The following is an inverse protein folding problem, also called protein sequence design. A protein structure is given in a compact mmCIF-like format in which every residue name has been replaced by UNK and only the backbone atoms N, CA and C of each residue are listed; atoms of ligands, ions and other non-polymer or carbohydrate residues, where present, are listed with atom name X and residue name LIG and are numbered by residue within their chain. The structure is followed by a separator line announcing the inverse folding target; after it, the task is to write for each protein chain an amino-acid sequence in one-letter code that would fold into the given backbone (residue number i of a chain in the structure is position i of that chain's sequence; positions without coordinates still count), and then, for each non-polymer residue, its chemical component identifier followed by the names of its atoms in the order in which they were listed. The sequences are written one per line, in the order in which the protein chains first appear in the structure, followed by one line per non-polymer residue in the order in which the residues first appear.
data_IF_949582796517
#
_entry.id   IF_949582796517
#
_cell.length_a   1.000
_cell.length_b   1.000
_cell.length_c   1.000
_cell.angle_alpha   90.00
_cell.angle_beta   90.00
_cell.angle_gamma   90.00
#
_symmetry.space_group_name_H-M   'P 1'
#
loop_
_entity.id
_entity.type
_entity.pdbx_description
1 polymer ?
#
# COMPACT_ATOMS: atom_id res chain seq x y z
N UNK A 1 50.26 -4.67 -7.73
CA UNK A 1 49.20 -5.12 -8.88
C UNK A 1 47.93 -4.44 -8.73
N UNK A 2 47.86 -3.12 -9.79
CA UNK A 2 46.88 -1.91 -10.12
C UNK A 2 45.63 -3.07 -10.98
N UNK A 3 44.54 -3.26 -10.77
CA UNK A 3 43.52 -3.64 -11.05
C UNK A 3 41.99 -4.00 -10.45
N UNK A 4 41.17 -2.97 -9.84
CA UNK A 4 39.56 -3.17 -9.57
C UNK A 4 39.18 -1.84 -9.29
N UNK A 5 39.32 -0.95 -10.54
CA UNK A 5 38.65 0.71 -10.16
C UNK A 5 37.69 0.85 -11.57
N UNK A 6 37.31 -0.48 -12.19
CA UNK A 6 36.45 -0.16 -13.19
C UNK A 6 35.01 -0.28 -12.97
N UNK A 7 34.79 -1.20 -11.69
CA UNK A 7 32.82 -0.91 -11.34
C UNK A 7 32.52 -0.54 -10.58
N UNK A 8 33.23 0.65 -10.37
CA UNK A 8 32.99 1.49 -9.15
C UNK A 8 32.51 3.39 -10.33
N UNK A 9 32.28 2.86 -11.29
CA UNK A 9 32.08 3.79 -12.45
C UNK A 9 30.80 3.62 -13.39
N UNK A 10 29.61 2.48 -12.95
CA UNK A 10 28.30 1.69 -13.63
C UNK A 10 27.60 2.06 -12.69
N UNK A 11 27.63 2.63 -11.67
CA UNK A 11 26.29 2.86 -10.57
C UNK A 11 25.35 4.04 -11.15
N UNK A 12 24.36 3.78 -11.98
CA UNK A 12 22.82 4.16 -12.54
C UNK A 12 22.83 6.09 -12.38
N UNK A 13 23.53 6.55 -12.96
CA UNK A 13 23.42 8.08 -12.41
C UNK A 13 21.70 8.53 -12.25
N UNK A 14 20.84 8.00 -12.48
CA UNK A 14 19.41 8.35 -12.19
C UNK A 14 18.80 8.30 -10.75
N UNK A 15 19.20 8.28 -9.54
CA UNK A 15 18.55 8.21 -8.35
C UNK A 15 19.63 9.71 -7.83
N UNK A 16 18.95 10.87 -7.51
CA UNK A 16 19.59 11.49 -6.49
C UNK A 16 20.02 11.41 -5.27
N UNK A 17 19.53 10.13 -4.29
CA UNK A 17 20.05 9.19 -3.42
C UNK A 17 21.68 9.59 -3.32
N UNK A 18 22.44 9.04 -4.24
CA UNK A 18 23.81 9.25 -3.81
C UNK A 18 25.02 10.18 -4.18
N UNK A 19 24.28 11.13 -4.12
CA UNK A 19 24.85 12.91 -4.14
C UNK A 19 25.05 13.28 -2.63
N UNK A 20 24.89 12.88 -1.94
CA UNK A 20 24.79 13.95 0.02
C UNK A 20 25.88 13.48 0.60
N UNK A 21 26.40 12.50 0.12
CA UNK A 21 27.87 11.77 1.30
C UNK A 21 28.99 12.43 1.33
N UNK A 22 28.91 13.91 0.75
CA UNK A 22 30.38 14.17 0.63
C UNK A 22 30.44 15.38 1.81
N UNK A 23 29.91 15.80 2.90
CA UNK A 23 30.70 16.45 3.95
C UNK A 23 31.94 16.59 4.91
N UNK A 24 32.70 17.13 4.83
CA UNK A 24 34.05 17.47 5.36
C UNK A 24 34.18 16.78 6.71
N UNK A 25 32.89 17.26 7.82
CA UNK A 25 33.02 16.89 8.95
C UNK A 25 33.04 15.44 10.03
N UNK A 26 33.02 14.66 8.83
CA UNK A 26 33.02 13.29 8.97
C UNK A 26 34.97 12.78 9.31
N UNK A 27 35.76 13.77 9.66
CA UNK A 27 37.09 13.90 9.51
C UNK A 27 37.63 13.47 11.15
N UNK A 28 36.79 13.75 12.16
CA UNK A 28 37.78 13.63 13.73
C UNK A 28 36.85 12.34 14.24
N UNK A 29 35.87 11.89 14.01
CA UNK A 29 35.17 10.68 14.27
C UNK A 29 35.76 9.37 13.73
N UNK A 30 36.06 9.46 12.32
CA UNK A 30 36.58 8.37 11.56
C UNK A 30 37.78 7.86 11.79
N UNK A 31 38.65 8.56 12.88
CA UNK A 31 40.29 7.56 13.29
C UNK A 31 40.36 6.64 13.94
N UNK A 32 39.27 6.34 15.05
CA UNK A 32 38.44 4.77 15.45
C UNK A 32 38.14 4.16 14.83
N UNK A 33 37.20 4.11 13.43
CA UNK A 33 36.70 3.47 12.96
C UNK A 33 37.90 2.80 11.65
N UNK A 34 38.78 3.81 11.16
CA UNK A 34 40.00 3.31 10.39
C UNK A 34 40.57 1.90 10.39
N UNK A 35 40.26 1.29 11.57
CA UNK A 35 41.08 -0.08 12.00
C UNK A 35 40.39 -1.08 11.48
N UNK A 36 39.43 -1.02 10.85
CA UNK A 36 38.44 -2.47 10.37
C UNK A 36 38.37 -2.63 9.20
N UNK A 37 39.59 -3.09 8.96
CA UNK A 37 39.92 -3.49 7.23
C UNK A 37 39.28 -4.59 6.68
N UNK A 38 38.67 -4.56 5.28
CA UNK A 38 38.55 -5.91 5.03
C UNK A 38 38.19 -7.47 5.33
N UNK A 39 37.49 -7.56 6.60
CA UNK A 39 37.07 -8.37 7.52
C UNK A 39 35.78 -8.53 7.57
N UNK A 40 35.11 -9.56 6.12
CA UNK A 40 34.15 -10.15 6.80
C UNK A 40 33.59 -10.62 7.90
N UNK A 41 32.89 -9.87 8.53
CA UNK A 41 32.43 -9.96 10.33
C UNK A 41 31.46 -11.22 9.83
N UNK A 42 31.90 -12.15 11.06
CA UNK A 42 30.71 -13.20 10.77
C UNK A 42 29.54 -12.94 11.52
N UNK A 43 29.36 -11.03 12.19
CA UNK A 43 28.35 -11.05 12.36
C UNK A 43 27.31 -10.42 11.74
N UNK A 44 27.92 -9.81 10.24
CA UNK A 44 27.46 -9.65 9.20
C UNK A 44 26.70 -10.54 8.28
N UNK A 45 27.60 -11.44 8.27
CA UNK A 45 27.56 -12.49 7.44
C UNK A 45 25.66 -13.39 8.34
N UNK A 46 25.96 -13.42 9.89
CA UNK A 46 25.11 -14.03 10.25
C UNK A 46 23.40 -13.24 10.23
N UNK A 47 23.30 -11.98 10.45
CA UNK A 47 22.29 -10.99 9.90
C UNK A 47 21.93 -10.79 8.38
N UNK A 48 22.60 -11.25 7.47
CA UNK A 48 22.42 -11.60 6.22
C UNK A 48 21.92 -12.70 5.64
N UNK A 49 22.57 -13.98 6.74
CA UNK A 49 21.54 -14.96 6.72
C UNK A 49 20.21 -15.12 6.78
N UNK A 50 20.21 -14.38 8.25
CA UNK A 50 19.15 -14.02 9.23
C UNK A 50 17.65 -13.38 8.40
N UNK A 51 18.14 -12.30 7.55
CA UNK A 51 17.10 -11.60 6.88
C UNK A 51 17.26 -12.73 5.47
N UNK A 52 17.69 -13.19 4.96
CA UNK A 52 17.12 -14.03 4.53
C UNK A 52 16.05 -15.50 4.58
N UNK A 53 16.47 -15.77 5.45
CA UNK A 53 15.88 -16.62 6.37
C UNK A 53 14.59 -16.37 6.61
N UNK A 54 14.01 -15.34 7.00
CA UNK A 54 13.26 -14.47 7.46
C UNK A 54 12.51 -14.60 5.92
N UNK A 55 12.80 -13.87 5.04
CA UNK A 55 12.37 -13.82 3.87
C UNK A 55 11.57 -15.02 3.05
N UNK A 56 12.49 -16.24 3.01
CA UNK A 56 12.38 -17.46 2.62
C UNK A 56 10.95 -18.35 3.95
N UNK A 57 11.19 -17.90 5.21
CA UNK A 57 10.19 -18.05 6.43
C UNK A 57 8.99 -17.72 5.92
N UNK A 58 8.89 -16.39 5.13
CA UNK A 58 7.64 -15.80 5.07
C UNK A 58 7.00 -16.14 3.70
N UNK A 59 7.83 -16.83 2.72
CA UNK A 59 7.60 -17.56 1.35
C UNK A 59 6.95 -19.03 1.28
N UNK A 60 6.88 -19.20 2.38
CA UNK A 60 6.24 -21.03 3.09
C UNK A 60 4.65 -21.17 2.89
N UNK A 61 3.71 -20.04 3.35
CA UNK A 61 2.81 -20.23 3.25
C UNK A 61 1.92 -20.18 1.94
N UNK A 62 3.15 -19.56 0.65
CA UNK A 62 2.70 -19.66 -0.17
C UNK A 62 2.89 -20.60 -1.52
N UNK A 63 4.16 -21.18 -0.94
CA UNK A 63 4.30 -22.44 -1.46
C UNK A 63 3.48 -24.08 -0.87
N UNK A 64 2.95 -24.08 0.25
CA UNK A 64 1.94 -24.24 0.60
C UNK A 64 1.18 -24.73 -0.41
N UNK A 65 0.23 -22.82 -0.08
CA UNK A 65 -1.44 -22.65 -0.36
C UNK A 65 -1.05 -22.73 -2.00
N UNK A 66 -0.17 -23.21 -3.72
CA UNK A 66 -0.51 -22.95 -4.63
C UNK A 66 0.18 -24.58 -4.77
N UNK A 67 0.41 -25.33 -3.73
CA UNK A 67 0.43 -26.54 -4.04
C UNK A 67 -0.53 -27.83 -3.94
N UNK A 68 -0.92 -28.80 -4.98
CA UNK A 68 -1.99 -29.45 -4.61
C UNK A 68 -1.11 -30.83 -4.05
N UNK A 69 0.25 -31.03 -3.61
CA UNK A 69 0.50 -32.50 -3.43
C UNK A 69 1.07 -32.07 -2.01
N UNK A 70 0.88 -33.22 -1.49
CA UNK A 70 0.90 -33.55 -0.10
C UNK A 70 2.74 -32.90 0.31
N UNK A 71 2.68 -32.65 1.56
CA UNK A 71 4.02 -32.01 2.12
C UNK A 71 5.11 -33.04 1.72
N UNK A 72 4.97 -34.14 1.97
CA UNK A 72 6.18 -35.40 1.76
C UNK A 72 6.78 -34.93 0.32
N UNK A 73 6.26 -35.15 -0.52
CA UNK A 73 6.40 -34.98 -1.97
C UNK A 73 7.47 -34.22 -2.35
N UNK A 74 7.40 -32.14 -1.43
CA UNK A 74 7.54 -31.69 -1.37
C UNK A 74 9.13 -30.82 -0.95
N UNK A 75 8.88 -31.88 -0.02
CA UNK A 75 10.52 -32.08 1.28
C UNK A 75 11.98 -31.12 0.05
N UNK A 76 12.05 -32.42 -1.16
CA UNK A 76 13.24 -31.68 -1.81
C UNK A 76 13.12 -30.37 -2.37
N UNK A 77 12.55 -30.26 -2.84
CA UNK A 77 12.13 -28.40 -2.82
C UNK A 77 12.18 -27.24 -2.26
N UNK A 78 11.75 -27.78 -0.89
CA UNK A 78 12.16 -27.27 0.19
C UNK A 78 13.63 -27.02 0.77
N UNK A 79 14.45 -28.44 0.42
CA UNK A 79 16.06 -28.40 0.64
C UNK A 79 16.52 -27.26 -0.91
N UNK A 80 15.95 -27.51 -2.08
CA UNK A 80 16.42 -26.63 -2.70
C UNK A 80 16.36 -24.86 -2.73
N UNK A 81 15.67 -24.87 -2.27
CA UNK A 81 14.77 -23.12 -1.74
C UNK A 81 15.47 -22.88 -0.91
N UNK A 82 15.79 -23.26 0.94
CA UNK A 82 16.63 -23.15 2.06
C UNK A 82 18.19 -23.01 1.16
N UNK A 83 18.56 -24.05 0.33
CA UNK A 83 19.71 -23.93 -0.45
C UNK A 83 19.93 -22.45 -0.91
N UNK A 84 19.14 -22.28 -1.90
CA UNK A 84 19.60 -20.98 -2.68
C UNK A 84 19.02 -19.10 -1.91
N UNK A 85 18.16 -19.72 -0.45
CA UNK A 85 18.37 -18.69 0.28
C UNK A 85 19.36 -18.42 1.03
N UNK A 86 20.06 -19.84 1.62
CA UNK A 86 21.24 -19.58 2.10
C UNK A 86 22.21 -19.04 1.48
N UNK A 87 22.55 -19.47 0.32
CA UNK A 87 23.91 -18.76 -0.70
C UNK A 87 23.60 -17.28 -1.00
N UNK A 88 22.17 -17.01 -1.45
CA UNK A 88 21.73 -15.63 -1.44
C UNK A 88 22.27 -14.43 -0.41
N UNK A 89 21.83 -15.01 0.81
CA UNK A 89 22.67 -14.47 2.32
C UNK A 89 23.91 -14.62 2.20
N UNK A 90 24.75 -15.14 2.12
CA UNK A 90 25.76 -15.32 2.07
C UNK A 90 26.61 -14.25 1.03
N UNK A 91 25.65 -14.47 -0.44
CA UNK A 91 26.44 -13.54 -1.34
C UNK A 91 26.53 -12.05 -0.37
N UNK A 92 25.24 -11.87 -0.60
CA UNK A 92 24.58 -10.53 0.02
C UNK A 92 25.25 -9.93 0.78
N UNK A 93 25.88 -10.94 2.33
CA UNK A 93 27.40 -10.89 3.18
C UNK A 93 28.07 -10.73 2.47
N UNK A 94 28.87 -10.79 1.65
CA UNK A 94 30.03 -10.84 0.74
C UNK A 94 30.30 -9.31 0.18
N UNK A 95 28.89 -9.10 -0.83
CA UNK A 95 28.82 -8.13 -1.36
C UNK A 95 28.81 -6.62 -0.53
N UNK A 96 27.80 -6.46 0.82
CA UNK A 96 27.99 -5.26 1.88
C UNK A 96 29.27 -5.16 2.90
N UNK A 97 30.21 -6.38 2.65
CA UNK A 97 31.47 -6.36 3.12
C UNK A 97 32.24 -5.97 2.21
N UNK A 98 32.19 -5.95 0.94
CA UNK A 98 32.83 -5.12 0.43
C UNK A 98 32.86 -3.82 -0.15
N UNK A 99 31.84 -2.93 0.23
CA UNK A 99 31.51 -1.74 0.09
C UNK A 99 30.61 -1.65 1.70
N UNK A 100 31.74 -1.07 2.52
CA UNK A 100 30.84 -0.81 4.22
C UNK A 100 30.76 0.40 4.30
N UNK A 101 30.74 1.19 3.68
CA UNK A 101 30.52 2.64 3.95
C UNK A 101 29.11 2.75 4.90
N UNK A 102 28.85 3.18 6.03
CA UNK A 102 27.62 3.07 7.38
C UNK A 102 26.40 3.93 6.21
N UNK A 103 26.56 4.68 5.67
CA UNK A 103 24.87 5.49 5.23
C UNK A 103 24.56 4.34 4.16
N UNK A 104 25.41 3.55 3.38
CA UNK A 104 25.38 2.83 2.13
C UNK A 104 24.80 1.32 2.57
N UNK A 105 25.36 0.47 3.91
CA UNK A 105 25.02 -0.33 4.15
C UNK A 105 22.97 -0.21 4.95
N UNK A 106 22.84 1.18 5.39
CA UNK A 106 21.79 0.99 5.97
C UNK A 106 20.71 1.62 4.33
N UNK A 107 21.07 1.94 3.46
CA UNK A 107 19.94 1.52 2.36
C UNK A 107 19.77 0.55 1.88
N UNK A 108 20.69 -0.61 1.52
CA UNK A 108 20.31 -1.71 1.82
C UNK A 108 19.35 -2.84 2.85
N UNK A 109 19.45 -1.91 3.77
CA UNK A 109 18.67 -2.09 4.59
C UNK A 109 17.11 -2.23 4.71
N UNK A 110 16.94 -0.49 4.00
CA UNK A 110 15.54 -0.22 3.14
C UNK A 110 14.76 -0.67 2.22
N UNK A 111 16.29 -1.53 1.42
CA UNK A 111 15.65 -2.39 -0.06
C UNK A 111 15.38 -3.62 0.54
N UNK A 112 15.84 -4.10 1.61
CA UNK A 112 15.75 -5.28 1.92
C UNK A 112 14.41 -5.69 2.99
N UNK A 113 13.74 -4.37 3.05
CA UNK A 113 12.45 -4.81 4.07
C UNK A 113 11.34 -4.04 3.29
N UNK A 114 11.73 -3.13 1.71
CA UNK A 114 10.82 -2.70 1.19
C UNK A 114 9.96 -3.83 0.02
N UNK A 115 11.18 -5.04 -0.48
CA UNK A 115 11.64 -6.44 -0.53
C UNK A 115 10.15 -7.28 -0.14
N UNK A 116 10.13 -7.30 1.09
CA UNK A 116 9.79 -7.97 1.85
C UNK A 116 8.41 -7.62 2.55
N UNK A 117 8.49 -6.31 2.62
CA UNK A 117 6.49 -5.76 2.72
C UNK A 117 6.11 -6.47 1.44
N UNK A 118 6.45 -6.15 0.19
CA UNK A 118 6.06 -6.52 -0.71
C UNK A 118 5.45 -7.82 -0.97
N UNK A 119 6.65 -8.81 -0.85
CA UNK A 119 6.11 -10.28 -0.16
C UNK A 119 4.93 -10.20 0.69
N UNK A 120 5.08 -9.79 1.67
CA UNK A 120 4.13 -9.93 3.04
C UNK A 120 2.70 -9.95 2.37
N UNK A 121 2.73 -8.40 1.59
CA UNK A 121 1.11 -8.03 0.94
C UNK A 121 1.17 -9.03 -0.09
N UNK A 122 1.85 -9.28 -0.83
CA UNK A 122 1.06 -10.47 -1.80
C UNK A 122 1.04 -12.27 -0.96
N UNK A 123 1.57 -11.84 -0.33
CA UNK A 123 1.04 -13.52 0.87
C UNK A 123 -0.26 -13.30 1.61
N UNK A 124 -0.53 -11.55 1.96
CA UNK A 124 -2.05 -11.52 1.97
C UNK A 124 -3.01 -11.87 1.14
N UNK A 125 -2.61 -11.30 0.20
CA UNK A 125 -3.29 -11.66 -0.96
C UNK A 125 -3.97 -13.24 -1.17
N UNK A 126 -3.04 -13.84 -1.30
CA UNK A 126 -3.36 -15.30 -1.12
C UNK A 126 -3.73 -15.80 -0.46
N UNK A 127 -3.81 -15.78 0.72
CA UNK A 127 -4.14 -15.93 2.08
C UNK A 127 -6.00 -15.18 2.18
N UNK A 128 -5.99 -14.01 1.53
CA UNK A 128 -7.28 -14.12 1.68
C UNK A 128 -8.31 -14.66 0.15
N UNK A 129 -7.67 -14.92 -0.66
CA UNK A 129 -8.52 -15.72 -1.96
C UNK A 129 -8.42 -17.30 -1.35
N UNK A 130 -7.06 -17.82 -0.10
CA UNK A 130 -7.28 -19.22 0.16
C UNK A 130 -8.73 -19.25 0.82
N UNK A 131 -8.57 -18.41 2.48
CA UNK A 131 -9.70 -17.87 2.68
C UNK A 131 -11.36 -17.86 2.50
N UNK A 132 -11.58 -17.20 1.60
CA UNK A 132 -12.67 -16.87 0.74
C UNK A 132 -13.01 -17.94 -0.51
N UNK A 133 -12.17 -19.17 -0.64
CA UNK A 133 -12.33 -20.15 -1.60
C UNK A 133 -13.02 -21.34 -0.31
N UNK A 134 -12.33 -21.32 0.65
CA UNK A 134 -12.42 -21.92 1.70
C UNK A 134 -13.92 -22.29 2.27
N UNK A 135 -14.11 -20.75 2.71
CA UNK A 135 -15.06 -20.43 3.53
C UNK A 135 -16.91 -19.62 2.97
N UNK A 136 -16.33 -19.36 1.48
CA UNK A 136 -17.44 -19.19 0.87
C UNK A 136 -17.03 -19.72 -0.95
N UNK A 137 -16.73 -21.31 -1.03
CA UNK A 137 -16.35 -21.76 -1.95
C UNK A 137 -16.85 -21.24 -3.96
N UNK A 138 -18.43 -20.85 -3.40
CA UNK A 138 -19.23 -20.51 -4.80
C UNK A 138 -18.79 -19.34 -5.11
N UNK A 139 -19.24 -18.27 -3.89
CA UNK A 139 -18.79 -17.04 -4.29
C UNK A 139 -17.45 -16.47 -4.55
N UNK A 140 -16.62 -17.17 -3.64
CA UNK A 140 -14.83 -17.30 -3.76
C UNK A 140 -14.52 -17.65 -5.18
N UNK A 141 -15.08 -18.46 -5.87
CA UNK A 141 -15.05 -18.52 -7.68
C UNK A 141 -15.52 -17.33 -8.64
N UNK A 142 -16.84 -16.87 -7.73
CA UNK A 142 -16.65 -15.49 -8.83
C UNK A 142 -15.82 -14.72 -8.33
N UNK A 143 -15.41 -14.13 -7.37
CA UNK A 143 -14.86 -13.09 -6.64
C UNK A 143 -13.15 -13.27 -7.61
N UNK A 144 -12.37 -14.63 -7.50
CA UNK A 144 -11.54 -14.91 -8.25
C UNK A 144 -11.60 -14.73 -9.59
N UNK A 145 -12.53 -15.20 -10.33
CA UNK A 145 -12.78 -14.45 -11.90
C UNK A 145 -13.11 -12.96 -12.13
N UNK A 146 -13.46 -12.13 -11.26
CA UNK A 146 -14.09 -11.09 -11.31
C UNK A 146 -12.60 -9.82 -10.96
N UNK A 147 -11.93 -10.53 -10.05
CA UNK A 147 -10.48 -10.19 -9.63
C UNK A 147 -9.49 -10.35 -10.65
N UNK A 148 -9.43 -11.48 -11.36
CA UNK A 148 -8.50 -11.59 -12.32
C UNK A 148 -9.39 -11.02 -13.63
N UNK A 149 -10.22 -10.67 -14.05
CA UNK A 149 -10.57 -9.92 -15.10
C UNK A 149 -10.16 -8.43 -14.63
N UNK A 150 -11.14 -7.25 -13.60
CA UNK A 150 -10.12 -6.30 -13.17
C UNK A 150 -8.64 -5.99 -13.45
N UNK A 151 -8.01 -7.07 -13.04
CA UNK A 151 -6.60 -7.06 -13.11
C UNK A 151 -6.12 -6.75 -14.73
N UNK A 152 -6.52 -7.54 -15.43
CA UNK A 152 -6.45 -7.85 -17.00
C UNK A 152 -6.94 -6.50 -17.49
N UNK A 153 -7.69 -5.72 -17.39
CA UNK A 153 -8.07 -4.84 -17.92
C UNK A 153 -7.10 -3.75 -18.10
N UNK A 154 -7.06 -3.26 -19.68
CA UNK A 154 -5.89 -2.29 -19.45
C UNK A 154 -5.66 -1.23 -18.30
N UNK A 155 -6.89 -0.81 -18.26
CA UNK A 155 -7.23 0.50 -16.98
C UNK A 155 -6.36 0.43 -15.88
N UNK A 156 -6.21 -1.06 -15.24
CA UNK A 156 -5.36 -1.15 -14.08
C UNK A 156 -4.38 -0.67 -14.01
N UNK A 157 -3.38 -1.19 -14.69
CA UNK A 157 -2.11 -0.84 -15.53
C UNK A 157 -1.66 0.85 -15.96
N UNK A 158 -2.36 1.40 -16.75
CA UNK A 158 -2.44 2.69 -17.27
C UNK A 158 -3.02 3.53 -15.85
N UNK A 159 -3.77 3.18 -14.81
CA UNK A 159 -4.30 3.73 -13.79
C UNK A 159 -3.16 3.84 -12.88
N UNK A 160 -2.65 2.23 -12.09
CA UNK A 160 -1.41 2.66 -11.68
C UNK A 160 -0.08 3.06 -12.16
N UNK A 161 0.45 3.03 -13.14
CA UNK A 161 1.42 4.08 -13.94
C UNK A 161 1.27 4.95 -13.56
N UNK A 162 0.09 5.99 -14.30
CA UNK A 162 -0.04 7.15 -14.18
C UNK A 162 0.05 7.40 -12.42
N UNK A 163 -0.97 7.22 -11.73
CA UNK A 163 -0.53 7.26 -10.28
C UNK A 163 1.32 7.33 -9.85
N UNK A 164 1.28 6.26 -10.18
CA UNK A 164 2.87 6.68 -9.45
C UNK A 164 4.01 7.68 -10.55
N UNK A 165 3.45 8.07 -11.64
CA UNK A 165 4.56 8.97 -12.23
C UNK A 165 3.68 10.55 -11.57
N UNK A 166 2.69 10.75 -11.33
CA UNK A 166 2.28 11.61 -10.67
C UNK A 166 2.95 12.09 -9.22
N UNK A 167 3.05 10.60 -8.64
CA UNK A 167 3.78 10.80 -7.07
C UNK A 167 5.48 11.19 -7.50
N UNK A 168 5.86 10.39 -8.63
CA UNK A 168 7.13 10.80 -8.49
C UNK A 168 7.59 12.50 -9.06
N UNK A 169 6.53 12.72 -9.62
CA UNK A 169 6.53 14.09 -10.17
C UNK A 169 6.75 14.79 -8.79
N UNK A 170 6.16 14.52 -8.13
CA UNK A 170 5.51 15.36 -6.57
C UNK A 170 6.88 15.89 -5.98
N UNK A 171 8.23 14.89 -5.66
CA UNK A 171 9.18 14.63 -5.36
C UNK A 171 10.13 16.42 -6.08
N UNK A 172 9.70 16.59 -7.70
CA UNK A 172 10.54 17.73 -7.69
C UNK A 172 9.81 19.23 -7.99
N UNK A 173 8.22 18.67 -7.69
CA UNK A 173 7.77 20.30 -7.52
C UNK A 173 7.70 21.12 -6.42
N UNK A 174 8.21 22.68 -6.45
CA UNK A 174 8.08 23.42 -5.45
C UNK A 174 6.46 24.05 -4.85
N UNK A 175 6.74 23.41 -3.44
CA UNK A 175 5.38 23.65 -3.43
C UNK A 175 5.23 25.23 -3.12
N UNK A 176 6.16 25.97 -2.63
CA UNK A 176 6.34 27.68 -2.25
C UNK A 176 5.75 27.23 -0.72
N UNK A 177 5.46 26.39 -0.07
CA UNK A 177 5.87 26.43 1.56
C UNK A 177 6.70 27.15 2.46
N UNK A 178 6.94 27.51 3.41
CA UNK A 178 7.98 28.25 4.30
C UNK A 178 8.63 26.77 5.45
N UNK A 179 8.92 25.90 4.58
CA UNK A 179 9.59 24.47 5.56
C UNK A 179 8.48 23.63 5.88
N UNK A 180 7.52 23.21 5.30
CA UNK A 180 6.54 22.71 5.38
C UNK A 180 6.24 21.48 4.23
N UNK A 181 7.29 21.39 3.03
CA UNK A 181 7.46 21.06 1.89
C UNK A 181 6.90 19.24 2.04
N UNK A 182 7.46 18.56 3.22
CA UNK A 182 7.50 17.37 3.56
C UNK A 182 5.99 16.87 3.38
N UNK A 183 5.08 17.76 4.14
CA UNK A 183 3.74 17.31 4.57
C UNK A 183 3.22 17.54 3.54
N UNK A 184 2.81 18.70 2.35
CA UNK A 184 2.53 18.89 1.28
C UNK A 184 2.50 17.32 0.62
N UNK A 185 3.97 16.77 0.72
CA UNK A 185 3.94 15.42 -0.52
C UNK A 185 2.91 14.36 0.20
N UNK A 186 3.53 14.61 1.34
CA UNK A 186 2.46 13.31 2.21
C UNK A 186 0.91 13.25 1.56
N UNK A 187 0.62 14.72 2.06
CA UNK A 187 -0.90 15.16 1.74
C UNK A 187 -1.13 14.46 0.09
N UNK A 188 -0.27 15.08 -0.69
CA UNK A 188 -0.51 14.77 -2.21
C UNK A 188 -0.88 13.56 -2.79
N UNK A 189 -0.17 12.69 -1.98
CA UNK A 189 0.46 11.26 -2.35
C UNK A 189 -0.61 10.37 -1.01
N UNK A 190 -0.67 10.73 -0.38
CA UNK A 190 -2.06 10.28 0.39
C UNK A 190 -3.37 10.41 -0.60
N UNK A 191 -3.74 11.61 -0.88
CA UNK A 191 -5.08 11.48 -1.73
C UNK A 191 -5.04 11.00 -3.04
N UNK A 192 -3.85 10.47 -3.69
CA UNK A 192 -3.15 10.18 -5.12
C UNK A 192 -3.98 8.78 -4.32
N UNK A 193 -2.98 8.32 -3.45
CA UNK A 193 -3.10 6.52 -3.28
C UNK A 193 -4.97 6.46 -2.86
N UNK A 194 -5.72 7.13 -2.54
CA UNK A 194 -7.27 7.23 -2.06
C UNK A 194 -8.09 7.28 -3.79
N UNK A 195 -7.65 8.24 -4.24
CA UNK A 195 -8.50 8.74 -5.41
C UNK A 195 -8.32 7.83 -6.62
N UNK A 196 -7.06 7.19 -7.03
CA UNK A 196 -6.76 6.66 -7.91
C UNK A 196 -7.76 5.14 -8.07
N UNK A 197 -7.75 4.76 -7.02
CA UNK A 197 -8.17 3.23 -6.65
C UNK A 197 -9.53 3.30 -6.64
N UNK A 198 -10.45 4.54 -6.15
CA UNK A 198 -11.83 4.64 -6.30
C UNK A 198 -12.32 4.38 -7.29
N UNK A 199 -11.18 5.62 -8.58
CA UNK A 199 -12.09 6.17 -9.46
C UNK A 199 -11.91 4.60 -10.79
N UNK A 200 -10.76 3.83 -10.27
CA UNK A 200 -10.89 2.36 -10.55
C UNK A 200 -11.95 1.44 -10.20
N UNK A 201 -11.60 1.06 -8.62
CA UNK A 201 -13.33 0.62 -8.56
C UNK A 201 -14.45 1.10 -9.20
N UNK A 202 -14.54 2.11 -9.48
CA UNK A 202 -16.12 2.42 -9.43
C UNK A 202 -16.48 2.48 -11.75
N UNK A 203 -14.90 2.40 -12.08
CA UNK A 203 -15.32 2.37 -13.63
C UNK A 203 -15.36 0.73 -13.39
N UNK A 204 -14.45 0.07 -12.99
CA UNK A 204 -14.28 -1.64 -13.11
C UNK A 204 -15.86 -2.27 -12.30
N UNK A 205 -16.25 -2.03 -11.56
CA UNK A 205 -17.96 -2.05 -10.75
C UNK A 205 -18.65 -1.72 -12.16
N UNK A 206 -18.62 -0.74 -12.23
CA UNK A 206 -19.36 -0.33 -13.94
C UNK A 206 -19.47 -1.22 -15.21
N UNK A 207 -18.42 -1.33 -15.55
CA UNK A 207 -17.88 -2.52 -16.36
C UNK A 207 -18.30 -3.84 -16.49
N UNK A 208 -18.19 -4.49 -15.12
CA UNK A 208 -18.11 -5.89 -14.80
C UNK A 208 -19.32 -5.76 -14.64
N UNK A 209 -20.24 -5.17 -13.58
CA UNK A 209 -21.85 -5.45 -13.55
C UNK A 209 -22.82 -5.27 -14.29
N UNK A 210 -22.93 -3.79 -15.39
CA UNK A 210 -23.21 -3.23 -16.37
C UNK A 210 -23.50 -3.99 -17.34
N UNK A 211 -22.46 -4.65 -18.06
CA UNK A 211 -21.96 -5.00 -19.26
C UNK A 211 -22.63 -6.58 -19.23
N UNK A 212 -22.67 -7.17 -17.45
CA UNK A 212 -23.11 -8.67 -17.67
C UNK A 212 -24.41 -8.63 -17.92
N UNK A 213 -25.05 -7.76 -17.25
CA UNK A 213 -26.64 -7.90 -16.54
C UNK A 213 -26.98 -7.39 -18.20
N UNK A 214 -26.73 -6.15 -18.78
CA UNK A 214 -27.19 -5.76 -20.78
C UNK A 214 -26.94 -6.59 -20.99
N UNK A 215 -25.91 -7.23 -21.75
CA UNK A 215 -25.40 -8.33 -22.51
C UNK A 215 -26.42 -9.85 -22.12
N UNK A 216 -26.57 -9.94 -20.94
CA UNK A 216 -27.43 -11.04 -20.83
C UNK A 216 -26.70 -12.40 -20.35
N UNK A 217 -25.35 -12.28 -20.25
CA UNK A 217 -24.45 -13.09 -20.50
C UNK A 217 -24.64 -13.49 -18.57
N UNK A 218 -24.88 -12.72 -18.17
CA UNK A 218 -25.59 -12.67 -15.93
C UNK A 218 -26.36 -14.07 -16.50
N UNK A 219 -27.58 -14.04 -17.06
CA UNK A 219 -28.24 -15.31 -17.20
C UNK A 219 -27.68 -16.61 -17.14
N UNK A 220 -26.46 -17.03 -18.58
CA UNK A 220 -26.28 -17.98 -18.84
C UNK A 220 -25.08 -18.77 -17.79
N UNK A 221 -24.47 -17.85 -16.92
CA UNK A 221 -23.94 -18.29 -15.78
C UNK A 221 -24.62 -18.41 -14.29
N UNK A 222 -26.28 -18.02 -14.48
CA UNK A 222 -26.98 -18.73 -13.36
C UNK A 222 -27.29 -19.84 -13.79
N UNK A 223 -27.18 -20.50 -14.84
CA UNK A 223 -27.90 -22.13 -15.38
C UNK A 223 -26.70 -22.67 -14.56
N UNK A 224 -25.59 -22.24 -14.00
CA UNK A 224 -24.80 -22.80 -12.99
C UNK A 224 -25.71 -22.83 -11.18
N UNK A 225 -25.45 -23.66 -10.45
CA UNK A 225 -26.11 -23.53 -9.09
C UNK A 225 -25.49 -22.77 -8.54
N UNK A 226 -25.35 -21.09 -9.14
CA UNK A 226 -24.42 -19.97 -8.14
C UNK A 226 -25.94 -18.93 -8.23
N UNK A 227 -25.98 -18.87 -6.86
CA UNK A 227 -27.52 -18.03 -6.03
C UNK A 227 -26.71 -16.42 -6.87
N UNK A 228 -27.85 -15.46 -7.15
CA UNK A 228 -27.77 -13.94 -7.34
C UNK A 228 -26.62 -13.36 -6.63
N UNK A 229 -26.94 -13.64 -5.39
CA UNK A 229 -25.81 -13.17 -4.19
C UNK A 229 -24.77 -13.32 -4.18
N UNK A 230 -24.57 -14.39 -4.25
CA UNK A 230 -23.15 -15.11 -4.57
C UNK A 230 -22.28 -14.60 -5.80
N UNK A 231 -23.38 -13.89 -6.80
CA UNK A 231 -22.83 -13.49 -7.89
C UNK A 231 -22.29 -11.89 -7.55
N UNK A 232 -23.08 -11.50 -7.00
CA UNK A 232 -22.96 -9.86 -7.11
C UNK A 232 -22.24 -9.73 -5.73
N UNK A 233 -21.76 -10.62 -4.77
CA UNK A 233 -21.03 -10.19 -3.57
C UNK A 233 -19.62 -10.62 -4.14
N UNK A 234 -20.17 -11.43 -4.67
CA UNK A 234 -18.68 -12.43 -5.47
C UNK A 234 -17.85 -11.38 -6.60
N UNK A 235 -18.35 -10.43 -6.74
CA UNK A 235 -18.41 -9.47 -7.96
C UNK A 235 -17.72 -8.26 -7.12
N UNK A 236 -18.37 -7.54 -5.81
CA UNK A 236 -18.09 -7.20 -5.38
C UNK A 236 -16.72 -7.39 -4.82
N UNK A 237 -16.57 -8.61 -4.17
CA UNK A 237 -15.36 -8.91 -3.66
C UNK A 237 -13.85 -8.75 -4.02
N UNK A 238 -14.23 -9.35 -5.68
CA UNK A 238 -13.01 -9.22 -6.52
C UNK A 238 -12.51 -7.96 -6.70
N UNK A 239 -13.32 -6.97 -7.07
CA UNK A 239 -13.26 -5.59 -7.59
C UNK A 239 -12.55 -4.92 -6.88
N UNK A 240 -13.07 -5.23 -5.29
CA UNK A 240 -12.41 -4.39 -4.04
C UNK A 240 -11.06 -5.20 -3.44
N UNK A 241 -10.75 -6.31 -3.98
CA UNK A 241 -9.67 -6.94 -4.32
C UNK A 241 -8.53 -6.35 -5.02
N UNK A 242 -9.34 -5.96 -6.22
CA UNK A 242 -8.49 -5.73 -7.23
C UNK A 242 -7.65 -3.91 -7.05
N UNK A 243 -9.02 -3.09 -6.65
CA UNK A 243 -8.60 -1.84 -6.12
C UNK A 243 -7.63 -2.05 -5.05
N UNK A 244 -8.04 -2.74 -3.83
CA UNK A 244 -6.90 -2.78 -2.73
C UNK A 244 -5.43 -3.44 -3.18
N UNK A 245 -5.11 -4.24 -4.32
CA UNK A 245 -4.24 -4.39 -4.98
C UNK A 245 -3.12 -3.41 -5.44
N UNK A 246 -4.12 -2.31 -6.07
CA UNK A 246 -3.97 -1.47 -6.41
C UNK A 246 -3.34 -0.13 -5.53
N UNK A 247 -3.59 -0.42 -4.43
CA UNK A 247 -3.90 0.66 -2.98
C UNK A 247 -2.55 0.04 -2.71
N UNK A 248 -2.64 -0.92 -2.36
CA UNK A 248 -0.79 -1.42 -2.35
C UNK A 248 0.15 -1.34 -2.90
N UNK A 249 0.16 -1.10 -4.35
CA UNK A 249 0.96 -0.96 -5.09
C UNK A 249 1.86 0.64 -4.94
N UNK A 250 0.44 1.34 -4.85
CA UNK A 250 0.81 2.71 -4.87
C UNK A 250 1.28 3.19 -3.52
N UNK A 251 0.34 2.53 -2.47
CA UNK A 251 1.46 2.81 -0.98
C UNK A 251 2.77 2.31 -0.92
N UNK A 252 3.12 1.40 -1.37
CA UNK A 252 4.69 1.09 -1.42
C UNK A 252 5.62 2.28 -2.54
N UNK A 253 4.69 2.59 -3.62
CA UNK A 253 5.79 3.51 -3.89
C UNK A 253 5.30 5.14 -3.11
N UNK A 254 4.66 5.32 -2.25
CA UNK A 254 4.22 6.40 -1.20
C UNK A 254 5.46 6.66 -0.44
N UNK A 255 5.95 5.62 0.16
CA UNK A 255 6.73 5.17 1.12
C UNK A 255 8.38 5.70 0.50
N UNK A 256 8.87 5.35 -0.69
CA UNK A 256 9.49 5.74 -1.64
C UNK A 256 9.50 7.02 -1.74
N UNK A 257 8.53 7.69 -1.81
CA UNK A 257 8.86 9.16 -2.59
C UNK A 257 8.72 9.80 -1.27
N UNK A 258 7.81 9.36 -0.28
CA UNK A 258 8.08 10.61 0.67
C UNK A 258 10.03 10.24 1.19
N UNK A 259 10.39 9.53 0.98
CA UNK A 259 11.84 8.95 2.03
C UNK A 259 12.70 9.71 0.56
N UNK A 260 12.27 9.81 -0.73
CA UNK A 260 12.94 10.44 -1.38
C UNK A 260 13.11 12.03 -1.53
N UNK A 261 11.86 12.50 -0.64
CA UNK A 261 11.64 13.88 -0.48
C UNK A 261 12.72 14.39 0.55
N UNK A 262 12.53 13.76 1.57
CA UNK A 262 13.49 13.96 2.88
C UNK A 262 14.95 14.05 2.01
N UNK A 263 15.33 13.05 1.91
CA UNK A 263 16.38 13.12 1.24
C UNK A 263 16.82 14.20 0.01
N UNK A 264 16.03 14.60 -0.85
CA UNK A 264 16.22 15.77 -1.72
C UNK A 264 16.01 17.41 -0.85
N UNK A 265 15.66 17.15 0.09
CA UNK A 265 15.58 18.84 0.71
C UNK A 265 16.53 18.46 2.15
N UNK A 266 17.02 17.77 1.99
CA UNK A 266 17.72 17.29 2.95
C UNK A 266 19.21 19.11 2.74
N UNK A 267 18.96 19.76 3.94
CA UNK A 267 19.54 20.79 4.64
C UNK A 267 19.89 20.95 6.04
N UNK A 268 21.52 19.97 6.06
CA UNK A 268 22.70 19.79 7.34
C UNK A 268 22.00 21.61 8.50
N UNK A 269 21.72 22.16 8.28
CA UNK A 269 21.44 23.47 8.95
C UNK A 269 20.29 23.89 9.05
N UNK A 270 19.17 23.58 8.40
CA UNK A 270 17.93 23.80 8.41
C UNK A 270 16.92 23.16 8.99
N UNK A 271 17.11 21.74 8.06
CA UNK A 271 16.07 20.41 8.63
C UNK A 271 16.24 19.61 9.66
N UNK A 272 15.82 19.57 10.60
CA UNK A 272 16.36 18.13 11.32
C UNK A 272 15.67 16.86 11.12
N UNK A 273 16.22 16.22 10.62
CA UNK A 273 15.96 14.59 10.39
C UNK A 273 14.82 14.14 11.41
N UNK A 274 13.78 13.32 11.13
CA UNK A 274 13.19 12.41 12.59
C UNK A 274 13.87 11.93 13.32
N UNK A 275 13.93 11.94 14.49
CA UNK A 275 14.78 11.05 15.71
C UNK A 275 14.37 9.75 14.71
N UNK A 276 15.07 8.87 14.91
CA UNK A 276 15.16 7.46 14.63
C UNK A 276 13.82 6.81 15.79
N UNK A 277 12.82 5.78 15.54
CA UNK A 277 12.63 5.11 16.74
C UNK A 277 12.90 4.74 18.12
N UNK A 278 12.27 5.30 19.10
CA UNK A 278 12.75 4.66 20.22
C UNK A 278 13.14 3.12 20.54
N UNK A 279 12.26 2.03 20.20
CA UNK A 279 12.11 0.57 20.09
C UNK A 279 13.54 0.32 18.88
N UNK A 280 13.85 0.61 17.91
CA UNK A 280 14.60 0.83 16.99
C UNK A 280 16.44 1.23 17.52
N UNK A 281 16.34 2.40 18.28
CA UNK A 281 17.58 2.60 19.13
C UNK A 281 17.76 1.67 20.01
N UNK A 282 16.88 1.42 20.84
CA UNK A 282 17.05 0.10 21.60
C UNK A 282 17.15 -1.00 21.72
N UNK A 283 16.90 -1.78 20.44
CA UNK A 283 16.76 -3.00 19.87
C UNK A 283 18.29 -3.02 18.94
N UNK A 284 18.97 -1.95 18.49
CA UNK A 284 20.25 -1.62 17.82
C UNK A 284 21.45 -1.59 19.02
N UNK A 285 21.22 -0.86 20.00
CA UNK A 285 22.19 -0.74 20.94
C UNK A 285 22.25 -2.10 22.02
N UNK A 286 21.25 -2.86 22.15
CA UNK A 286 21.00 -3.76 22.67
C UNK A 286 21.89 -5.24 21.89
N UNK A 287 21.87 -5.34 20.32
CA UNK A 287 22.12 -6.30 19.39
C UNK A 287 23.50 -6.10 18.94
N UNK A 288 23.74 -5.15 18.17
CA UNK A 288 25.02 -5.07 16.69
C UNK A 288 25.54 -3.43 17.63
N UNK A 289 24.90 -2.55 18.10
CA UNK A 289 25.65 -1.31 18.23
C UNK A 289 25.22 -0.72 16.51
N UNK A 290 27.01 0.59 16.77
CA UNK A 290 26.87 1.49 15.54
C UNK A 290 27.94 0.22 14.56
N UNK A 291 28.06 -0.69 14.70
CA UNK A 291 28.84 -1.78 13.72
C UNK A 291 28.15 -1.91 12.29
N UNK A 292 28.57 -2.18 11.27
CA UNK A 292 27.63 -1.84 10.10
C UNK A 292 26.64 -3.49 9.99
N UNK A 293 26.76 -4.31 10.84
CA UNK A 293 25.34 -5.31 10.92
C UNK A 293 24.40 -4.08 11.50
N UNK A 294 24.61 -3.54 12.42
CA UNK A 294 23.97 -2.50 13.18
C UNK A 294 23.17 -1.39 12.35
N UNK A 295 23.92 -1.21 11.13
CA UNK A 295 23.06 0.22 10.43
C UNK A 295 22.76 -0.69 9.35
N UNK A 296 22.77 -2.24 8.76
CA UNK A 296 21.44 -2.71 8.08
C UNK A 296 20.38 -2.93 8.35
N UNK A 297 20.35 -3.29 10.06
CA UNK A 297 19.41 -3.65 10.81
C UNK A 297 18.30 -2.20 11.15
N UNK A 298 18.86 -1.51 11.20
CA UNK A 298 18.62 0.24 11.34
C UNK A 298 18.04 0.65 10.41
N UNK A 299 18.33 0.41 9.13
CA UNK A 299 17.92 0.50 8.14
C UNK A 299 16.44 -0.03 7.39
N UNK A 300 16.43 -1.19 7.65
CA UNK A 300 15.87 -2.28 7.49
C UNK A 300 13.92 -1.90 8.52
N UNK A 301 14.79 -1.43 9.76
CA UNK A 301 13.31 -1.48 10.69
C UNK A 301 13.08 0.12 10.61
N UNK A 302 13.74 1.59 10.33
CA UNK A 302 13.50 2.82 9.77
C UNK A 302 12.38 2.36 8.66
N UNK A 303 12.67 1.42 7.62
CA UNK A 303 11.45 1.20 6.39
C UNK A 303 10.20 0.59 6.84
N UNK A 304 10.24 -0.51 8.27
CA UNK A 304 9.24 -1.00 8.69
C UNK A 304 8.27 0.46 9.56
N UNK A 305 8.88 0.86 10.14
CA UNK A 305 8.33 2.52 10.88
C UNK A 305 7.92 3.18 10.36
N UNK A 306 8.47 3.89 8.94
CA UNK A 306 8.08 4.76 7.92
C UNK A 306 6.81 3.92 6.94
N UNK A 307 6.52 2.63 6.92
CA UNK A 307 5.56 2.30 6.78
C UNK A 307 4.26 1.80 7.79
N UNK A 308 4.66 1.88 9.29
CA UNK A 308 3.66 1.08 10.17
C UNK A 308 3.37 2.99 10.06
N UNK A 309 3.63 4.18 9.90
CA UNK A 309 2.96 5.25 10.09
C UNK A 309 2.13 6.10 8.74
N UNK A 310 2.32 5.13 7.86
CA UNK A 310 1.59 5.37 6.57
C UNK A 310 0.29 4.28 6.69
N UNK A 311 0.20 2.81 7.29
CA UNK A 311 -1.01 2.34 7.15
C UNK A 311 -2.16 2.72 8.15
N UNK A 312 -2.16 3.59 8.78
CA UNK A 312 -3.47 4.00 9.26
C UNK A 312 -3.84 4.74 8.44
N UNK A 313 -3.27 5.99 7.89
CA UNK A 313 -3.71 6.88 6.48
C UNK A 313 -4.08 5.88 5.03
N UNK A 314 -3.28 4.98 4.84
CA UNK A 314 -4.04 3.70 3.59
C UNK A 314 -4.84 3.51 3.84
N UNK A 315 -5.05 2.79 5.02
CA UNK A 315 -6.39 1.81 5.69
C UNK A 315 -7.99 2.53 5.77
N UNK A 316 -7.56 4.43 6.46
CA UNK A 316 -8.65 5.23 6.21
C UNK A 316 -9.03 5.09 4.42
N UNK A 317 -8.38 5.50 3.88
CA UNK A 317 -8.44 5.57 2.35
C UNK A 317 -9.02 4.45 1.52
N UNK A 318 -8.52 3.22 2.19
CA UNK A 318 -8.99 2.04 1.55
C UNK A 318 -10.69 2.22 1.99
N UNK A 319 -10.97 2.17 2.96
CA UNK A 319 -12.11 2.95 3.31
C UNK A 319 -13.34 3.26 2.32
N UNK A 320 -12.81 4.41 2.34
CA UNK A 320 -13.28 5.62 1.03
C UNK A 320 -13.34 4.71 -0.31
N UNK A 321 -12.50 4.23 -0.76
CA UNK A 321 -12.66 3.14 -1.87
C UNK A 321 -13.89 2.25 -2.06
N UNK A 322 -13.67 1.37 -0.94
CA UNK A 322 -14.98 0.25 -0.84
C UNK A 322 -16.31 0.47 -1.14
N UNK A 323 -16.33 2.15 0.08
CA UNK A 323 -17.82 2.50 0.47
C UNK A 323 -18.22 2.89 -1.39
N UNK A 324 -17.35 3.45 -1.93
CA UNK A 324 -17.80 3.92 -3.54
C UNK A 324 -17.29 2.67 -4.54
N UNK A 325 -16.81 2.10 -4.12
CA UNK A 325 -16.82 0.38 -4.94
C UNK A 325 -18.11 -0.25 -4.67
N UNK A 326 -18.61 -0.21 -3.32
CA UNK A 326 -20.08 -1.17 -3.22
C UNK A 326 -21.16 -0.03 -3.92
N UNK A 327 -21.16 1.12 -3.44
CA UNK A 327 -22.25 2.05 -3.76
C UNK A 327 -22.35 2.00 -5.89
N UNK A 328 -20.78 2.51 -6.48
CA UNK A 328 -20.91 2.08 -7.89
C UNK A 328 -21.68 0.40 -8.07
N UNK A 329 -21.11 -1.10 -7.53
CA UNK A 329 -21.65 -2.16 -7.71
C UNK A 329 -23.57 -2.11 -7.41
N UNK A 330 -23.85 -1.32 -6.52
CA UNK A 330 -25.02 -1.21 -5.97
C UNK A 330 -25.80 -0.46 -7.48
N UNK A 331 -25.56 0.61 -7.89
CA UNK A 331 -26.08 1.50 -8.98
C UNK A 331 -25.73 0.43 -9.75
N UNK A 332 -24.47 -0.06 -10.31
CA UNK A 332 -24.62 -0.72 -11.94
C UNK A 332 -25.49 -1.77 -12.17
N UNK A 333 -26.59 -2.71 -11.15
CA UNK A 333 -27.75 -3.15 -10.83
C UNK A 333 -28.54 -2.92 -11.81
N UNK A 334 -28.54 -1.20 -11.96
CA UNK A 334 -29.86 -1.05 -12.69
C UNK A 334 -29.69 -0.10 -13.35
N UNK A 335 -28.56 0.68 -13.36
CA UNK A 335 -28.16 2.00 -14.31
C UNK A 335 -27.06 1.33 -15.48
N UNK A 336 -26.65 1.81 -16.57
CA UNK A 336 -25.98 1.55 -17.44
C UNK A 336 -24.82 2.62 -16.85
N UNK A 337 -23.58 1.62 -17.87
CA UNK A 337 -22.42 1.84 -17.40
C UNK A 337 -22.32 3.30 -17.12
N UNK A 338 -22.35 4.10 -18.05
CA UNK A 338 -21.93 5.72 -18.45
C UNK A 338 -22.49 6.18 -17.35
N UNK A 339 -23.87 5.88 -17.10
CA UNK A 339 -24.71 6.39 -16.08
C UNK A 339 -24.52 6.58 -14.70
N UNK A 340 -24.21 5.32 -14.40
CA UNK A 340 -23.18 5.36 -13.15
C UNK A 340 -22.02 5.49 -12.83
N UNK A 341 -20.93 5.99 -13.86
CA UNK A 341 -19.90 6.39 -13.32
C UNK A 341 -19.99 8.20 -12.97
N UNK A 342 -21.02 8.59 -13.89
CA UNK A 342 -21.25 9.59 -13.78
C UNK A 342 -22.01 10.11 -12.40
N UNK A 343 -23.01 9.15 -12.29
CA UNK A 343 -23.48 9.12 -10.86
C UNK A 343 -22.82 8.97 -9.05
N UNK A 344 -21.91 8.21 -9.50
CA UNK A 344 -20.90 8.09 -8.47
C UNK A 344 -19.54 9.35 -8.33
N UNK A 345 -19.00 9.75 -9.57
CA UNK A 345 -18.54 11.11 -9.42
C UNK A 345 -19.76 12.29 -9.16
N UNK A 346 -20.62 12.11 -8.66
CA UNK A 346 -21.73 12.98 -8.11
C UNK A 346 -21.71 12.83 -6.66
N UNK A 347 -21.80 11.65 -6.29
CA UNK A 347 -21.86 11.12 -4.94
C UNK A 347 -20.72 11.48 -4.07
N UNK A 348 -19.67 11.10 -5.06
CA UNK A 348 -17.89 11.72 -4.66
C UNK A 348 -18.06 13.00 -4.30
N UNK A 349 -18.04 14.09 -5.29
CA UNK A 349 -18.24 15.32 -5.07
C UNK A 349 -19.11 16.07 -3.52
N UNK A 350 -20.34 15.31 -4.12
CA UNK A 350 -21.18 15.59 -2.77
C UNK A 350 -20.72 15.12 -1.58
N UNK A 351 -20.49 13.99 -1.34
CA UNK A 351 -19.94 13.63 -0.19
C UNK A 351 -18.73 14.48 0.55
N UNK A 352 -17.69 15.05 -0.12
CA UNK A 352 -16.50 15.46 -0.19
C UNK A 352 -17.22 17.46 0.54
N UNK A 353 -17.86 17.34 0.02
CA UNK A 353 -18.98 19.16 0.32
C UNK A 353 -19.69 18.88 1.11
N UNK A 354 -20.39 18.09 1.38
CA UNK A 354 -22.12 18.23 2.41
C UNK A 354 -21.57 17.97 3.48
N UNK A 355 -20.64 18.17 4.89
CA UNK A 355 -19.87 18.68 5.66
C UNK A 355 -19.66 20.46 5.74
N UNK A 356 -19.00 20.56 4.47
CA UNK A 356 -18.81 21.98 4.36
C UNK A 356 -20.02 22.64 4.25
N UNK A 357 -21.00 22.36 3.49
CA UNK A 357 -22.44 22.83 3.00
C UNK A 357 -23.23 23.05 4.34
N UNK A 358 -23.19 21.53 5.34
CA UNK A 358 -24.16 21.61 6.75
C UNK A 358 -23.58 23.41 7.49
N UNK A 359 -22.14 23.67 7.87
CA UNK A 359 -21.75 24.49 8.65
C UNK A 359 -21.87 26.11 7.59
N UNK A 360 -21.73 25.88 6.62
CA UNK A 360 -22.02 27.00 5.97
C UNK A 360 -23.13 27.71 5.96
N UNK A 361 -24.22 26.40 5.64
CA UNK A 361 -25.77 27.15 5.73
C UNK A 361 -26.65 26.96 6.73
N UNK A 362 -26.15 27.15 8.00
CA UNK A 362 -27.07 27.23 9.37
C UNK A 362 -27.75 28.60 9.46
N UNK A 363 -27.18 29.59 8.33
CA UNK A 363 -28.13 30.53 8.02
C UNK A 363 -29.09 30.44 7.36
N UNK A 364 -29.29 29.51 6.64
CA UNK A 364 -30.46 29.34 5.72
C UNK A 364 -31.62 28.47 5.86
N UNK A 365 -32.63 28.64 6.84
CA UNK A 365 -33.24 26.66 7.16
C UNK A 365 -33.29 25.68 5.95
N UNK A 366 -33.77 26.14 4.74
CA UNK A 366 -34.32 25.35 3.69
C UNK A 366 -32.83 24.49 3.44
N UNK A 367 -31.82 25.78 2.91
CA UNK A 367 -30.15 24.92 2.62
C UNK A 367 -29.70 23.89 3.43
N UNK A 368 -29.90 24.30 4.69
CA UNK A 368 -29.58 23.52 5.58
C UNK A 368 -30.76 21.85 6.21
N UNK A 369 -31.78 22.25 5.57
CA UNK A 369 -32.43 21.25 5.60
C UNK A 369 -31.73 20.18 4.53
N UNK A 370 -31.72 21.05 2.90
CA UNK A 370 -31.58 20.31 1.94
C UNK A 370 -29.25 19.09 2.39
N UNK A 371 -28.66 20.22 3.22
CA UNK A 371 -27.44 19.69 3.58
C UNK A 371 -27.34 18.58 4.60
N UNK A 372 -28.84 18.31 5.92
CA UNK A 372 -28.93 17.22 6.26
C UNK A 372 -29.27 15.87 5.55
N UNK A 373 -30.20 16.69 4.86
CA UNK A 373 -30.66 15.32 4.45
C UNK A 373 -29.17 14.49 3.16
N UNK A 374 -28.66 15.19 2.40
CA UNK A 374 -27.40 14.55 1.55
C UNK A 374 -26.77 13.94 2.44
N UNK A 375 -26.20 14.55 4.00
CA UNK A 375 -25.19 14.14 4.69
C UNK A 375 -25.94 12.75 5.38
N UNK A 376 -27.26 12.63 5.63
CA UNK A 376 -27.77 11.56 5.99
C UNK A 376 -28.06 10.01 5.13
N UNK A 377 -27.96 10.84 3.66
CA UNK A 377 -28.21 9.87 2.25
C UNK A 377 -27.24 9.32 1.65
N UNK A 378 -25.88 10.21 1.78
CA UNK A 378 -24.80 10.07 1.41
C UNK A 378 -23.77 9.79 2.28
N UNK A 379 -22.77 8.51 2.16
CA UNK A 379 -21.44 8.52 2.89
C UNK A 379 -20.88 10.02 2.86
N UNK A 380 -20.38 10.63 4.00
CA UNK A 380 -19.55 11.59 4.14
C UNK A 380 -18.33 11.02 4.11
N UNK A 381 -17.89 11.34 3.31
CA UNK A 381 -16.50 11.18 2.73
C UNK A 381 -15.16 11.86 3.18
N UNK A 382 -15.40 13.27 3.63
CA UNK A 382 -14.68 13.92 4.22
C UNK A 382 -14.19 13.18 5.57
N UNK A 383 -14.99 12.39 6.20
CA UNK A 383 -14.63 11.53 7.10
C UNK A 383 -13.45 10.60 6.94
N UNK A 384 -12.97 10.19 5.71
CA UNK A 384 -11.60 9.54 4.85
C UNK A 384 -10.50 10.41 4.64
N UNK A 385 -10.47 11.83 4.65
CA UNK A 385 -9.75 12.82 4.39
C UNK A 385 -8.58 12.14 5.48
N UNK A 386 -7.50 11.83 5.05
CA UNK A 386 -6.24 11.72 6.37
C UNK A 386 -5.41 12.76 5.97
N UNK A 387 -5.70 13.76 5.00
CA UNK A 387 -5.01 15.48 5.43
C UNK A 387 -5.38 15.79 7.17
N UNK A 388 -5.92 15.72 7.32
CA UNK A 388 -6.76 16.23 8.56
C UNK A 388 -5.84 15.38 9.81
N UNK A 389 -5.30 14.40 9.49
CA UNK A 389 -4.63 13.59 10.74
C UNK A 389 -2.91 13.76 10.29
N UNK A 390 -2.36 13.25 9.27
CA UNK A 390 -1.22 13.35 8.76
C UNK A 390 -0.38 14.40 9.07
N UNK A 391 -1.44 15.87 8.73
CA UNK A 391 -0.68 17.64 8.81
C UNK A 391 -0.27 17.94 10.28
N UNK A 392 -1.09 16.64 11.44
CA UNK A 392 -0.86 18.16 12.71
C UNK A 392 0.47 17.72 13.22
N UNK A 393 0.99 19.18 13.80
CA UNK A 393 2.44 19.33 14.19
C UNK A 393 2.64 18.44 15.35
N UNK A 394 1.71 17.98 16.34
CA UNK A 394 1.57 16.68 17.16
C UNK A 394 1.51 15.32 16.86
N UNK A 395 2.75 15.04 16.71
CA UNK A 395 2.76 13.16 16.92
C UNK A 395 0.98 12.70 17.54
N UNK A 396 0.35 11.85 17.10
CA UNK A 396 -0.51 11.25 17.33
C UNK A 396 -0.31 10.36 18.30
N UNK A 397 -0.92 10.61 19.51
CA UNK A 397 -0.83 9.22 20.99
C UNK A 397 -1.25 7.88 19.58
N UNK A 398 -0.08 6.39 19.25
CA UNK A 398 -0.50 5.60 18.55
C UNK A 398 -1.69 5.19 18.88
N UNK A 399 -2.07 4.68 19.96
CA UNK A 399 -3.29 4.27 20.37
C UNK A 399 -4.77 5.21 20.06
N UNK A 400 -4.53 6.33 20.39
CA UNK A 400 -5.78 7.03 19.81
C UNK A 400 -6.09 7.24 18.11
N UNK A 401 -5.18 7.32 17.47
CA UNK A 401 -4.68 6.87 15.57
C UNK A 401 -5.26 5.42 15.70
N UNK A 402 -5.22 4.60 16.04
CA UNK A 402 -5.56 3.38 16.05
C UNK A 402 -7.07 3.03 16.54
N UNK A 403 -7.86 3.93 17.41
CA UNK A 403 -8.81 3.90 17.57
C UNK A 403 -9.73 5.11 16.45
N UNK A 404 -9.19 6.08 16.53
CA UNK A 404 -9.64 6.78 15.46
C UNK A 404 -9.99 6.01 13.84
N UNK A 405 -9.02 5.49 13.09
CA UNK A 405 -8.82 4.17 11.88
C UNK A 405 -9.67 3.31 12.26
N UNK A 406 -10.23 2.71 13.43
CA UNK A 406 -11.10 1.52 14.10
C UNK A 406 -12.46 2.07 13.62
N UNK A 407 -12.66 3.08 13.94
CA UNK A 407 -14.10 4.02 14.25
C UNK A 407 -14.76 4.26 12.80
N UNK A 408 -13.37 4.93 11.93
CA UNK A 408 -13.57 5.14 10.87
C UNK A 408 -13.90 3.86 9.61
N UNK A 409 -12.85 2.88 9.92
CA UNK A 409 -13.25 1.87 9.11
C UNK A 409 -14.44 1.30 9.20
N UNK A 410 -14.64 1.02 10.67
CA UNK A 410 -16.28 0.45 10.86
C UNK A 410 -17.20 1.16 10.42
N UNK A 411 -17.43 2.40 10.19
CA UNK A 411 -17.75 3.12 9.21
C UNK A 411 -18.12 3.32 8.11
N UNK A 412 -16.97 2.70 7.28
CA UNK A 412 -17.04 2.57 5.91
C UNK A 412 -17.48 0.88 5.72
N UNK A 413 -17.12 -0.24 6.58
CA UNK A 413 -17.94 -1.52 6.39
C UNK A 413 -19.87 -1.46 6.40
N UNK A 414 -19.92 -0.05 7.40
CA UNK A 414 -21.64 -0.22 7.52
C UNK A 414 -21.99 0.72 6.32
N UNK A 415 -21.75 1.49 5.80
CA UNK A 415 -22.17 1.97 4.33
C UNK A 415 -22.01 1.11 3.29
N UNK A 416 -21.09 0.10 3.27
CA UNK A 416 -20.32 -0.97 2.40
C UNK A 416 -21.71 -1.43 2.40
N UNK A 417 -22.20 -2.18 3.39
CA UNK A 417 -22.98 -2.90 3.77
C UNK A 417 -24.44 -2.80 3.71
N UNK A 418 -24.90 -1.41 4.16
CA UNK A 418 -26.29 -0.45 3.56
C UNK A 418 -25.85 -0.98 2.26
N UNK A 419 -24.96 -0.36 1.20
CA UNK A 419 -24.92 -0.06 -0.08
C UNK A 419 -25.54 -1.63 -0.98
N UNK A 420 -24.50 -2.75 -0.32
CA UNK A 420 -24.95 -3.80 -1.09
C UNK A 420 -26.06 -4.48 -0.61
N UNK A 421 -26.71 -4.25 0.28
CA UNK A 421 -28.17 -4.63 0.96
C UNK A 421 -29.07 -4.19 -0.30
N UNK A 422 -28.79 -2.53 -0.67
CA UNK A 422 -29.48 -2.24 -1.03
C UNK A 422 -29.27 -2.78 -2.56
N UNK A 423 -28.41 -3.17 -3.39
CA UNK A 423 -27.78 -3.66 -4.55
C UNK A 423 -28.68 -5.06 -4.53
N UNK A 424 -28.17 -5.86 -3.73
CA UNK A 424 -29.00 -6.90 -3.62
C UNK A 424 -30.43 -7.08 -3.82
N UNK A 425 -31.55 -6.34 -2.94
CA UNK A 425 -32.83 -6.28 -3.00
C UNK A 425 -33.19 -5.50 -4.44
N UNK A 426 -32.17 -4.79 -5.19
CA UNK A 426 -32.74 -3.87 -6.38
C UNK A 426 -32.76 -4.91 -7.73
N UNK A 427 -31.52 -5.88 -6.94
CA UNK A 427 -31.19 -7.29 -8.46
C UNK A 427 -31.99 -8.20 -8.05
N UNK A 428 -32.58 -8.41 -7.30
CA UNK A 428 -33.94 -9.52 -6.78
C UNK A 428 -35.23 -9.19 -7.62
N UNK A 429 -35.41 -7.85 -7.68
CA UNK A 429 -36.73 -6.94 -8.08
C UNK A 429 -36.01 -6.84 -9.66
N UNK A 430 -35.23 -7.29 -10.39
CA UNK A 430 -34.91 -6.91 -12.13
C UNK A 430 -35.20 -8.57 -12.31
N UNK A 431 -36.49 -8.33 -13.14
CA UNK A 431 -36.67 -9.51 -14.32
C UNK A 431 -35.43 -9.98 -15.13
N UNK A 432 -34.79 -10.91 -14.78
CA UNK A 432 -33.70 -11.02 -16.08
C UNK A 432 -34.24 -12.29 -16.28
N UNK A 433 -35.32 -12.54 -16.70
CA UNK A 433 -36.36 -13.89 -17.17
C UNK A 433 -36.60 -13.32 -18.74
#
# INVERSE_FOLDING_TARGET
MKSTGFLARSLPAWFPIFKGIRSKTQTRKTSRISRCGTEMTLDLLLVCLGLFLLQGLAAVPWLLALSRQSFRTQLPYFGKVVGIVTLGGILFAFLLGGNSGPGIVGIWGRFYSSILTLQVASDLFVLTFYLALTFWSKGGAVALAAFREAVRQPMFWLLTLAGMLIMGLAIVIPYFTFGEDLKMVKEITYALTMLIPAVFGVISASISVSEEIEGRTAVTLLSKPVTRRDFLLGKFFGITLASGLMTLLMSWVLVWVVLAKLHYDFQPSVTQLPPDPEWLNTFIAKTYGVAVPGELLRGAGQFVHDCSEALPGITIGFGQVITLTAVSVALATRLPMVVNVIMCFVIYLLGHLAPIMTEASQRVPLVYFFAQLFELLLPALENFDVSSAVIRDVPLDPGRYAIYTLNVLLYALTYTAIAMLGGLILFEDRDVA
#
